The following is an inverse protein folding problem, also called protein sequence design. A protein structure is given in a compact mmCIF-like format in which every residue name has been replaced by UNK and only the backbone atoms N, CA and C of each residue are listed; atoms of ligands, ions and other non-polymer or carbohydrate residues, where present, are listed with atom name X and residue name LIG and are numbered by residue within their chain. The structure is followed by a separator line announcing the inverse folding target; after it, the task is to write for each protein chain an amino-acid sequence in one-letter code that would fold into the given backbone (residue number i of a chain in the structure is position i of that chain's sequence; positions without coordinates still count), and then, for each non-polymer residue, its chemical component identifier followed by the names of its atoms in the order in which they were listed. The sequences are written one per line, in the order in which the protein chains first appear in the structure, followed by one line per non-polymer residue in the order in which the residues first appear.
data_IF_546533350967
#
_entry.id   IF_546533350967
#
_cell.length_a   1.000
_cell.length_b   1.000
_cell.length_c   1.000
_cell.angle_alpha   90.00
_cell.angle_beta   90.00
_cell.angle_gamma   90.00
#
_symmetry.space_group_name_H-M   'P 1'
#
loop_
_entity.id
_entity.type
_entity.pdbx_description
1 polymer ?
#
# COMPACT_ATOMS: atom_id res chain seq x y z
N UNK A 1 -0.37 -9.94 -19.08
CA UNK A 1 -0.22 -9.05 -19.91
C UNK A 1 0.61 -7.79 -19.68
N UNK A 2 1.98 -7.95 -19.72
CA UNK A 2 2.64 -6.87 -18.81
C UNK A 2 2.39 -5.33 -19.99
N UNK A 3 1.12 -4.60 -19.13
CA UNK A 3 1.07 -3.43 -19.79
C UNK A 3 1.84 -1.98 -18.74
N UNK A 4 2.96 -1.80 -19.48
CA UNK A 4 3.51 -0.39 -19.11
C UNK A 4 3.20 0.84 -19.19
N UNK A 5 2.30 1.31 -18.62
CA UNK A 5 1.59 2.87 -18.94
C UNK A 5 3.02 3.63 -18.35
N UNK A 6 3.97 3.64 -19.46
CA UNK A 6 5.25 4.35 -18.96
C UNK A 6 4.85 6.02 -18.23
N UNK A 7 4.49 6.60 -17.74
CA UNK A 7 4.63 8.02 -17.75
C UNK A 7 5.85 8.92 -16.91
N UNK A 8 6.76 8.49 -17.52
CA UNK A 8 8.49 8.85 -16.68
C UNK A 8 8.48 11.12 -16.75
N UNK A 9 7.20 11.29 -16.56
CA UNK A 9 6.86 12.85 -16.86
C UNK A 9 7.37 13.54 -15.90
N UNK A 10 6.86 13.12 -14.31
CA UNK A 10 6.99 13.15 -13.40
C UNK A 10 7.41 12.45 -11.98
N UNK A 11 8.79 12.77 -12.28
CA UNK A 11 9.25 12.02 -10.76
C UNK A 11 8.74 10.22 -10.46
N UNK A 12 8.00 9.89 -10.84
CA UNK A 12 7.21 8.59 -10.43
C UNK A 12 7.16 7.73 -11.67
N UNK A 13 7.19 6.22 -11.06
CA UNK A 13 6.69 5.02 -11.97
C UNK A 13 5.74 4.58 -11.23
N UNK A 14 4.23 4.26 -12.70
CA UNK A 14 3.15 4.03 -12.15
C UNK A 14 3.38 2.51 -13.08
N UNK A 15 2.58 1.43 -12.03
CA UNK A 15 3.06 -0.18 -12.47
C UNK A 15 1.59 -0.45 -12.33
N UNK A 16 1.16 -1.56 -13.68
CA UNK A 16 0.09 -2.68 -13.38
C UNK A 16 0.38 -4.03 -12.93
N UNK A 17 -0.10 -4.99 -12.25
CA UNK A 17 0.21 -6.26 -11.92
C UNK A 17 -1.55 -6.99 -11.84
N UNK A 18 -1.57 -8.09 -12.47
CA UNK A 18 -2.59 -9.05 -12.75
C UNK A 18 -3.02 -9.75 -11.37
N UNK A 19 -1.62 -10.10 -10.64
CA UNK A 19 -1.84 -10.40 -9.37
C UNK A 19 -0.54 -10.47 -8.69
N UNK A 20 -0.91 -10.88 -7.07
CA UNK A 20 -0.20 -10.94 -5.84
C UNK A 20 1.27 -10.76 -6.01
N UNK A 21 1.87 -11.94 -6.63
CA UNK A 21 3.19 -12.31 -7.58
C UNK A 21 4.14 -11.31 -7.69
N UNK A 22 3.69 -11.10 -9.02
CA UNK A 22 4.50 -10.27 -10.01
C UNK A 22 4.75 -9.07 -8.77
N UNK A 23 3.86 -8.07 -8.04
CA UNK A 23 3.26 -7.33 -7.46
C UNK A 23 4.79 -7.35 -6.31
N UNK A 24 4.37 -8.15 -5.42
CA UNK A 24 5.23 -8.71 -4.77
C UNK A 24 7.03 -8.88 -4.86
N UNK A 25 7.29 -9.24 -5.85
CA UNK A 25 8.48 -9.73 -6.36
C UNK A 25 8.76 -7.76 -7.08
N UNK A 26 8.20 -7.09 -7.36
CA UNK A 26 8.05 -5.56 -7.74
C UNK A 26 8.65 -4.65 -6.57
N UNK A 27 7.66 -4.44 -5.58
CA UNK A 27 7.85 -3.80 -4.54
C UNK A 27 9.04 -4.43 -3.37
N UNK A 28 9.10 -5.58 -3.60
CA UNK A 28 10.40 -6.33 -2.67
C UNK A 28 9.77 -6.88 -1.43
N UNK A 29 10.57 -6.84 -0.77
CA UNK A 29 10.32 -8.26 0.47
C UNK A 29 9.99 -7.42 1.60
N UNK A 30 9.42 -5.59 1.29
CA UNK A 30 8.72 -5.16 2.63
C UNK A 30 6.94 -5.75 1.90
N UNK A 31 6.79 -6.09 0.52
CA UNK A 31 5.30 -6.46 0.43
C UNK A 31 4.71 -7.73 0.56
N UNK A 32 4.92 -8.55 1.28
CA UNK A 32 4.60 -9.70 1.37
C UNK A 32 3.13 -10.07 2.21
N UNK A 33 2.73 -8.72 3.21
CA UNK A 33 1.69 -8.44 3.62
C UNK A 33 0.32 -8.83 2.57
N UNK A 34 0.69 -8.09 1.18
CA UNK A 34 0.09 -8.13 -0.05
C UNK A 34 -0.90 -9.65 0.26
N UNK A 35 -2.29 -9.88 0.34
CA UNK A 35 -2.97 -10.77 0.17
C UNK A 35 -2.68 -11.71 -1.26
N UNK A 36 -2.52 -13.60 -1.51
CA UNK A 36 -2.43 -14.07 -2.41
C UNK A 36 -3.65 -13.64 -3.48
N UNK A 37 -4.57 -13.37 -3.35
CA UNK A 37 -5.84 -13.55 -4.18
C UNK A 37 -6.00 -11.95 -4.82
N UNK A 38 -4.72 -11.02 -4.43
CA UNK A 38 -4.86 -9.45 -4.89
C UNK A 38 -4.88 -9.60 -6.22
N UNK A 39 -5.75 -8.74 -6.78
CA UNK A 39 -6.12 -8.56 -8.06
C UNK A 39 -5.65 -6.92 -8.36
N UNK A 40 -5.76 -6.59 -9.56
CA UNK A 40 -6.04 -4.76 -10.27
C UNK A 40 -4.94 -4.04 -9.51
N UNK A 41 -3.67 -5.06 -9.26
CA UNK A 41 -3.21 -4.19 -8.49
C UNK A 41 -2.53 -2.75 -9.20
N UNK A 42 -2.39 -1.74 -8.83
CA UNK A 42 -1.78 -0.17 -9.25
C UNK A 42 -0.94 -0.02 -7.97
N UNK A 43 0.12 0.09 -8.94
CA UNK A 43 1.80 0.99 -7.93
C UNK A 43 1.95 2.69 -8.12
N UNK A 44 2.42 2.97 -7.68
CA UNK A 44 2.91 4.63 -7.86
C UNK A 44 4.14 4.89 -7.07
N UNK A 45 5.34 4.48 -7.46
CA UNK A 45 6.56 4.84 -6.78
C UNK A 45 7.31 6.23 -6.95
N UNK A 46 7.75 6.74 -5.97
CA UNK A 46 8.73 7.87 -6.55
C UNK A 46 10.17 7.53 -7.03
N UNK A 47 10.79 7.79 -7.82
CA UNK A 47 12.21 7.37 -8.62
C UNK A 47 13.02 8.39 -7.90
N UNK A 48 12.98 9.00 -6.51
CA UNK A 48 13.76 9.86 -6.42
C UNK A 48 13.99 8.82 -5.01
N UNK A 49 15.45 9.66 -4.29
CA UNK A 49 15.77 8.85 -3.35
C UNK A 49 15.25 7.65 -2.03
N UNK A 50 14.30 8.54 -1.53
CA UNK A 50 13.75 7.72 -1.09
C UNK A 50 12.31 7.91 -1.14
N UNK A 51 11.82 6.55 -1.43
CA UNK A 51 10.67 5.91 -2.64
C UNK A 51 9.77 5.90 -1.54
N UNK A 52 8.50 7.23 -1.47
CA UNK A 52 7.66 7.41 -1.09
C UNK A 52 6.42 6.32 -2.35
N UNK A 53 5.92 5.37 -1.99
CA UNK A 53 4.94 4.42 -2.49
C UNK A 53 3.40 4.30 -2.38
N UNK A 54 2.68 4.45 -3.22
CA UNK A 54 1.76 3.75 -3.05
C UNK A 54 0.82 2.36 -3.60
N UNK A 55 -0.33 1.58 -3.45
CA UNK A 55 -0.74 0.58 -3.74
C UNK A 55 -1.87 0.55 -3.77
N UNK A 56 -2.69 -0.07 -4.46
CA UNK A 56 -4.44 -0.07 -4.43
C UNK A 56 -4.51 -1.30 -5.34
N UNK A 57 -5.09 -2.57 -4.99
CA UNK A 57 -5.44 -3.65 -4.92
C UNK A 57 -7.14 -4.15 -4.90
N UNK A 58 -7.30 -4.98 -5.05
CA UNK A 58 -9.07 -5.68 -5.23
C UNK A 58 -8.54 -6.93 -4.55
N UNK A 59 -9.19 -7.33 -3.55
CA UNK A 59 -9.33 -8.25 -2.39
C UNK A 59 -10.13 -9.01 -1.59
N UNK A 60 -11.00 -9.97 -1.60
CA UNK A 60 -11.73 -10.17 -0.72
C UNK A 60 -11.91 -10.74 0.68
N UNK A 61 -9.92 -10.74 0.70
CA UNK A 61 -9.32 -11.52 2.18
C UNK A 61 -8.69 -10.27 3.06
N UNK A 62 -8.85 -10.54 4.15
CA UNK A 62 -8.55 -9.85 5.45
C UNK A 62 -7.11 -9.95 5.34
N UNK A 63 -6.24 -8.77 5.36
CA UNK A 63 -4.64 -8.44 5.82
C UNK A 63 -4.41 -9.78 7.16
N UNK A 64 -3.36 -10.13 6.84
CA UNK A 64 -2.74 -10.85 7.33
C UNK A 64 -2.44 -10.27 9.27
N UNK A 65 -3.39 -11.26 9.78
CA UNK A 65 -2.90 -10.24 11.70
C UNK A 65 -1.10 -10.33 12.24
N UNK A 66 -0.58 -11.52 11.71
CA UNK A 66 1.00 -11.72 12.50
C UNK A 66 1.31 -10.77 11.29
N UNK A 67 1.58 -10.08 10.19
CA UNK A 67 2.11 -8.96 9.39
C UNK A 67 1.09 -7.49 9.69
N UNK A 68 -0.21 -7.58 9.60
CA UNK A 68 -0.80 -6.31 9.90
C UNK A 68 -1.60 -6.15 10.98
N UNK A 69 -1.07 -5.04 11.91
CA UNK A 69 -1.42 -4.71 12.85
C UNK A 69 -2.57 -3.66 12.76
N UNK A 70 -3.21 -3.51 13.49
CA UNK A 70 -4.52 -2.36 13.57
C UNK A 70 -4.31 -1.78 14.42
N UNK A 71 -4.33 -0.14 14.16
CA UNK A 71 -3.66 1.28 15.06
C UNK A 71 -4.44 2.34 14.51
N UNK A 72 -3.97 3.30 15.27
CA UNK A 72 -4.71 4.22 14.23
C UNK A 72 -4.03 5.01 13.44
N UNK A 73 -4.28 5.77 12.18
CA UNK A 73 -4.06 6.06 11.15
C UNK A 73 -2.92 7.46 11.95
N UNK A 74 -1.79 8.18 11.27
CA UNK A 74 -1.02 9.04 12.16
C UNK A 74 -0.30 9.30 11.10
N UNK A 75 -0.25 8.64 9.78
CA UNK A 75 0.52 9.01 7.93
C UNK A 75 -0.89 8.97 7.30
N UNK A 76 -0.42 9.96 6.20
CA UNK A 76 -0.87 10.14 4.96
C UNK A 76 -0.26 9.48 3.61
N UNK A 77 -1.25 9.18 2.83
CA UNK A 77 -0.14 8.51 1.22
C UNK A 77 0.15 9.97 0.83
N UNK A 78 1.30 10.19 0.02
CA UNK A 78 1.72 11.60 -0.66
C UNK A 78 1.13 11.58 -1.71
N UNK A 79 0.42 10.74 -2.33
CA UNK A 79 -0.53 10.37 -4.17
C UNK A 79 -2.06 9.54 -3.37
N UNK A 80 -2.51 9.75 -4.19
CA UNK A 80 -4.13 8.58 -4.12
C UNK A 80 -4.34 8.70 -6.31
N UNK A 81 -4.73 7.07 -6.54
CA UNK A 81 -5.41 7.17 -7.55
C UNK A 81 -6.81 7.77 -6.98
N UNK A 82 -6.96 8.25 -8.81
CA UNK A 82 -8.52 9.10 -8.15
C UNK A 82 -9.79 8.09 -7.58
N UNK A 83 -9.86 6.81 -7.98
CA UNK A 83 -10.61 6.00 -6.86
C UNK A 83 -10.12 5.49 -5.74
N UNK A 84 -8.82 6.05 -5.08
CA UNK A 84 -8.41 5.56 -4.01
C UNK A 84 -9.66 6.57 -2.71
N UNK A 85 -9.63 5.55 -1.36
CA UNK A 85 -10.38 6.30 -0.39
C UNK A 85 -9.57 7.65 0.12
N UNK A 86 -10.92 8.68 0.27
CA UNK A 86 -10.14 9.80 1.45
C UNK A 86 -9.27 9.32 2.67
N UNK A 87 -8.29 9.31 2.85
CA UNK A 87 -7.27 8.82 3.86
C UNK A 87 -7.31 9.51 4.59
N UNK A 88 -7.66 10.74 4.83
CA UNK A 88 -7.75 11.87 5.80
C UNK A 88 -9.29 11.78 6.35
N UNK A 89 -10.00 11.15 5.91
CA UNK A 89 -11.18 10.67 6.70
C UNK A 89 -11.56 9.40 7.44
N UNK A 90 -10.38 8.47 7.16
CA UNK A 90 -10.24 7.94 8.51
C UNK A 90 -9.45 7.95 9.21
N UNK A 91 -9.51 7.34 10.73
CA UNK A 91 -8.95 7.27 11.41
C UNK A 91 -8.10 6.06 11.67
N UNK A 92 -8.71 4.88 11.30
CA UNK A 92 -8.30 3.40 11.77
C UNK A 92 -7.61 2.81 10.68
N UNK A 93 -6.32 2.12 10.80
CA UNK A 93 -5.46 1.54 9.59
C UNK A 93 -4.43 0.11 10.23
N UNK A 94 -4.28 -0.45 9.27
CA UNK A 94 -3.17 -1.77 9.15
C UNK A 94 -2.08 -0.66 9.08
N UNK A 95 -1.11 -1.31 9.94
CA UNK A 95 0.52 -1.00 9.52
C UNK A 95 0.94 -2.74 9.25
N UNK A 96 1.41 -3.00 8.31
CA UNK A 96 2.33 -3.93 8.04
C UNK A 96 3.65 -3.50 7.23
N UNK A 97 4.70 -3.71 8.53
CA UNK A 97 5.61 -3.48 8.91
C UNK A 97 6.46 -1.98 8.30
N UNK A 98 6.09 -1.26 7.05
CA UNK A 98 6.42 -0.05 6.30
C UNK A 98 5.17 0.85 5.84
N UNK A 99 4.61 -0.05 5.59
CA UNK A 99 3.00 0.29 4.94
C UNK A 99 1.86 0.74 6.12
N UNK A 100 1.42 1.52 5.35
CA UNK A 100 0.18 1.83 6.03
C UNK A 100 -1.31 1.32 5.50
N UNK A 101 -1.90 0.43 5.64
CA UNK A 101 -2.96 -0.16 4.65
C UNK A 101 -4.38 0.37 5.06
N UNK A 102 -5.12 0.64 4.53
CA UNK A 102 -6.82 0.94 4.92
C UNK A 102 -7.77 0.20 3.69
N UNK A 103 -9.11 -0.09 4.50
CA UNK A 103 -9.91 -1.08 3.29
C UNK A 103 -10.37 0.17 2.45
N UNK A 104 -10.40 -0.53 1.12
CA UNK A 104 -11.29 0.23 -0.14
C UNK A 104 -13.05 -0.21 0.04
N UNK A 105 -13.87 0.03 -0.86
CA UNK A 105 -14.67 -0.99 -1.40
C UNK A 105 -14.79 -1.84 -1.51
N UNK A 106 -13.30 -2.58 -2.30
CA UNK A 106 -13.14 -3.86 -3.45
C UNK A 106 -12.09 -4.48 -2.58
N UNK A 107 -11.23 -3.86 -1.94
CA UNK A 107 -9.94 -4.33 -1.08
C UNK A 107 -8.89 -3.39 -0.11
N UNK A 108 -7.98 -3.23 -0.81
CA UNK A 108 -6.85 -2.23 0.15
C UNK A 108 -6.35 -1.62 -0.59
N UNK A 109 -5.90 0.19 -0.16
CA UNK A 109 -5.43 1.13 -0.47
C UNK A 109 -4.20 0.98 0.71
N UNK A 110 -3.00 1.56 0.21
CA UNK A 110 -1.94 1.37 1.41
C UNK A 110 -0.88 2.22 0.41
N UNK A 111 0.13 3.09 1.48
CA UNK A 111 1.15 3.70 1.28
C UNK A 111 2.42 3.23 2.13
N UNK A 112 3.68 4.05 2.18
CA UNK A 112 4.88 4.34 2.54
C UNK A 112 5.74 5.72 2.16
N UNK A 113 6.52 6.45 2.94
CA UNK A 113 6.42 5.48 4.43
C UNK A 113 5.56 5.72 5.92
N UNK A 114 5.27 4.98 5.96
CA UNK A 114 4.46 4.77 7.26
C UNK A 114 5.04 5.89 8.40
N UNK A 115 4.57 6.57 9.62
CA UNK A 115 5.21 7.19 10.59
C UNK A 115 5.68 6.47 11.99
N UNK A 116 6.88 6.77 12.10
CA UNK A 116 7.48 6.26 13.33
C UNK A 116 6.24 6.24 14.66
N UNK A 117 5.45 7.13 14.79
CA UNK A 117 4.91 7.21 15.83
C UNK A 117 3.42 6.08 15.90
N UNK A 118 3.18 5.41 14.50
CA UNK A 118 2.20 4.68 13.72
C UNK A 118 2.42 3.48 13.85
N UNK A 119 4.06 3.01 13.74
CA UNK A 119 4.83 1.92 14.08
C UNK A 119 4.56 1.55 15.58
N UNK A 120 5.05 2.64 16.17
CA UNK A 120 5.06 2.47 17.59
C UNK A 120 3.65 1.58 18.30
N UNK A 121 2.57 2.54 17.39
CA UNK A 121 1.36 2.49 18.36
C UNK A 121 0.94 0.99 17.97
N UNK A 122 0.94 0.91 16.86
CA UNK A 122 0.77 -0.90 16.33
C UNK A 122 1.56 -1.58 17.06
N UNK A 123 2.86 -1.79 17.29
CA UNK A 123 3.82 -3.06 18.13
C UNK A 123 3.51 -2.71 19.64
N UNK A 124 3.11 -1.73 20.11
CA UNK A 124 2.84 -1.41 21.82
C UNK A 124 0.98 -2.10 21.82
N UNK A 125 0.42 -2.48 20.30
CA UNK A 125 -1.00 -3.05 20.59
C UNK A 125 -0.72 -4.68 20.65
N UNK A 126 0.78 -5.17 20.46
CA UNK A 126 0.85 -6.83 20.23
C UNK A 126 1.14 -7.38 22.11
#
# INVERSE_FOLDING_TARGET
MRGIINDLVHHFADDAYDGAADAREALGPGAQWIPADAADIRTRTSTRKDPDAVVQFASGSALDPELCTPGPRMSGAAWAFDDSPDVYAVTDAYVCGEWTAVATDDGWFAWTPNSAAERQAAGAAG
#
